data_IF_430397399005
#
_entry.id   IF_430397399005
#
_cell.length_a   1.000
_cell.length_b   1.000
_cell.length_c   1.000
_cell.angle_alpha   90.00
_cell.angle_beta   90.00
_cell.angle_gamma   90.00
#
_symmetry.space_group_name_H-M   'P 1'
#
loop_
_entity.id
_entity.type
_entity.pdbx_description
1 polymer ?
#
# COMPACT_ATOMS: atom_id res chain seq x y z
N UNK A 1 -15.70 10.15 -6.37
CA UNK A 1 -14.24 10.48 -5.89
C UNK A 1 -14.06 10.66 -4.89
N UNK A 2 -15.03 12.28 -4.04
CA UNK A 2 -14.55 12.41 -2.43
C UNK A 2 -15.32 11.77 -1.54
N UNK A 3 -16.41 11.01 -2.06
CA UNK A 3 -16.77 9.73 -1.01
C UNK A 3 -15.77 8.53 -1.06
N UNK A 4 -15.37 8.28 -1.95
CA UNK A 4 -14.20 7.11 -1.65
C UNK A 4 -12.82 7.67 -1.29
N UNK A 5 -12.81 8.80 -1.57
CA UNK A 5 -11.44 9.60 -0.41
C UNK A 5 -11.77 9.47 0.79
N UNK A 6 -13.01 10.13 1.30
CA UNK A 6 -13.51 10.26 2.34
C UNK A 6 -13.50 8.51 3.67
N UNK A 7 -13.78 7.95 2.56
CA UNK A 7 -13.95 6.57 3.42
C UNK A 7 -12.43 5.90 3.65
N UNK A 8 -12.10 5.79 2.86
CA UNK A 8 -10.25 5.76 3.03
C UNK A 8 -9.77 6.50 4.37
N UNK A 9 -9.37 7.48 4.15
CA UNK A 9 -9.69 8.24 4.70
C UNK A 9 -10.00 7.92 5.96
N UNK A 10 -11.03 8.17 6.73
CA UNK A 10 -11.88 8.11 7.98
C UNK A 10 -11.41 6.33 8.37
N UNK A 11 -11.23 5.28 7.63
CA UNK A 11 -10.60 3.96 7.57
C UNK A 11 -9.00 4.29 8.28
N UNK A 12 -8.52 5.19 7.16
CA UNK A 12 -7.06 5.43 7.81
C UNK A 12 -7.08 6.16 9.47
N UNK A 13 -7.99 6.90 9.21
CA UNK A 13 -8.07 7.77 10.85
C UNK A 13 -8.43 7.09 12.30
N UNK A 14 -9.06 5.68 11.66
CA UNK A 14 -9.80 4.55 12.61
C UNK A 14 -8.74 3.71 12.92
N UNK A 15 -7.82 3.61 12.16
CA UNK A 15 -6.36 2.99 12.61
C UNK A 15 -5.62 3.55 13.15
N UNK A 16 -5.50 4.65 12.88
CA UNK A 16 -4.12 5.53 14.14
C UNK A 16 -4.96 5.52 15.36
N UNK A 17 -6.09 5.72 15.42
CA UNK A 17 -7.02 5.65 17.13
C UNK A 17 -6.74 4.40 17.78
N UNK A 18 -7.01 3.51 16.81
CA UNK A 18 -6.95 1.63 17.24
C UNK A 18 -4.74 1.53 17.51
N UNK A 19 -3.76 2.01 16.34
CA UNK A 19 -2.67 1.68 17.05
C UNK A 19 -1.81 2.35 17.76
N UNK A 20 -2.15 3.66 18.18
CA UNK A 20 -1.32 4.52 17.97
C UNK A 20 -0.08 5.02 17.19
N UNK A 21 -0.36 4.78 16.00
CA UNK A 21 1.12 5.33 15.05
C UNK A 21 -0.04 6.31 14.74
N UNK A 22 0.75 7.42 13.94
CA UNK A 22 0.50 8.28 13.18
C UNK A 22 -0.55 8.04 11.83
N UNK A 23 -1.48 9.22 10.98
CA UNK A 23 -1.78 8.44 9.68
C UNK A 23 -0.26 8.79 8.72
N UNK A 24 0.81 9.04 9.38
CA UNK A 24 1.71 9.20 7.96
C UNK A 24 2.45 7.49 7.52
N UNK A 25 2.27 7.01 9.10
CA UNK A 25 2.88 5.65 9.41
C UNK A 25 1.74 4.80 8.86
N UNK A 26 0.37 4.80 9.12
CA UNK A 26 -0.33 3.89 8.88
C UNK A 26 -0.58 4.09 7.35
N UNK A 27 -0.39 4.79 6.47
CA UNK A 27 -0.28 5.38 5.17
C UNK A 27 0.83 4.42 4.57
N UNK A 28 2.23 4.59 5.09
CA UNK A 28 3.24 4.05 4.63
C UNK A 28 3.06 1.80 4.95
N UNK A 29 2.63 1.58 6.23
CA UNK A 29 2.61 0.74 6.57
C UNK A 29 1.38 -0.37 5.66
N UNK A 30 -0.14 0.67 5.62
CA UNK A 30 -0.95 0.07 4.18
C UNK A 30 -0.23 -0.20 2.83
N UNK A 31 0.17 0.86 2.50
CA UNK A 31 0.56 0.84 0.86
C UNK A 31 1.35 0.75 0.73
N UNK A 32 3.10 0.15 1.18
CA UNK A 32 4.28 -0.25 1.00
C UNK A 32 4.63 -1.46 2.06
N UNK A 33 3.49 -1.81 2.84
CA UNK A 33 4.05 -3.24 3.87
C UNK A 33 2.81 -4.29 3.21
N UNK A 34 1.40 -3.46 3.54
CA UNK A 34 0.27 -4.70 3.76
C UNK A 34 0.18 -5.11 2.43
N UNK A 35 -0.67 -4.08 1.58
CA UNK A 35 -0.80 -4.10 0.37
C UNK A 35 0.19 -4.87 -1.03
N UNK A 36 1.95 -4.99 -0.99
CA UNK A 36 2.40 -5.52 -1.48
C UNK A 36 2.67 -6.93 -0.98
N UNK A 37 2.56 -7.27 0.51
CA UNK A 37 2.52 -8.71 1.01
C UNK A 37 1.57 -9.39 0.90
N UNK A 38 0.61 -8.76 0.44
CA UNK A 38 -0.98 -9.97 0.04
C UNK A 38 -0.72 -10.13 -1.49
N UNK A 39 0.43 -9.07 -2.10
CA UNK A 39 0.22 -9.21 -4.05
C UNK A 39 1.55 -10.71 -3.45
N UNK A 40 2.17 -10.41 -2.54
CA UNK A 40 3.53 -12.09 -2.90
C UNK A 40 2.80 -12.95 -2.14
N UNK A 41 1.55 -12.99 -1.42
CA UNK A 41 1.12 -14.29 -1.05
C UNK A 41 0.00 -14.68 -2.25
N UNK A 42 -0.36 -14.08 -2.70
CA UNK A 42 -1.00 -14.28 -4.23
C UNK A 42 0.31 -15.30 -5.07
N UNK A 43 1.01 -14.28 -5.19
CA UNK A 43 2.28 -14.50 -6.39
C UNK A 43 2.93 -16.25 -6.03
N UNK A 44 2.85 -16.32 -4.67
CA UNK A 44 3.42 -17.47 -4.19
C UNK A 44 2.80 -18.64 -4.22
N UNK A 45 1.04 -18.24 -4.09
CA UNK A 45 0.42 -19.53 -4.65
C UNK A 45 0.11 -19.42 -6.06
N UNK A 46 0.31 -18.73 -7.40
CA UNK A 46 0.50 -18.99 -8.41
C UNK A 46 1.34 -19.46 -9.07
N UNK A 47 2.62 -19.59 -8.22
CA UNK A 47 3.75 -20.25 -8.67
C UNK A 47 3.62 -21.41 -8.20
N UNK A 48 2.96 -21.70 -6.84
CA UNK A 48 3.33 -22.95 -5.96
C UNK A 48 4.04 -22.69 -5.27
N UNK A 49 4.81 -22.26 -4.87
CA UNK A 49 6.51 -21.41 -4.00
C UNK A 49 5.61 -20.95 -3.05
N UNK A 50 7.07 -20.86 -1.74
CA UNK A 50 6.50 -20.44 -0.59
C UNK A 50 7.78 -19.28 -0.23
N UNK A 51 8.60 -19.20 -0.94
CA UNK A 51 9.86 -18.67 -0.91
C UNK A 51 9.60 -17.23 -1.09
N UNK A 52 8.71 -16.53 -1.82
CA UNK A 52 8.46 -15.00 -1.97
C UNK A 52 7.84 -14.56 -0.68
N UNK A 53 6.93 -15.03 -0.20
CA UNK A 53 6.58 -14.47 1.20
C UNK A 53 7.51 -14.33 2.44
N UNK A 54 8.49 -15.76 2.30
CA UNK A 54 9.65 -15.60 3.39
C UNK A 54 10.66 -14.51 3.12
N UNK A 55 10.74 -14.58 1.72
CA UNK A 55 12.24 -13.64 1.63
C UNK A 55 11.62 -11.85 1.68
N UNK A 56 9.99 -11.52 1.38
CA UNK A 56 9.69 -10.68 1.77
C UNK A 56 9.26 -10.17 3.00
N UNK A 57 8.99 -11.04 4.32
CA UNK A 57 8.89 -11.10 5.44
C UNK A 57 10.36 -10.55 6.44
N UNK A 58 11.50 -11.05 6.00
CA UNK A 58 13.11 -11.65 5.75
C UNK A 58 13.35 -9.59 5.61
N UNK A 59 13.20 -9.00 4.73
CA UNK A 59 13.74 -8.26 3.59
C UNK A 59 12.79 -7.48 4.67
N UNK A 60 12.16 -7.50 5.24
CA UNK A 60 11.10 -6.08 5.80
C UNK A 60 11.81 -6.30 7.08
N UNK A 61 12.07 -7.43 7.72
CA UNK A 61 12.60 -7.19 9.28
C UNK A 61 13.72 -6.32 9.12
N UNK A 62 14.84 -7.10 8.08
CA UNK A 62 15.71 -6.32 8.47
C UNK A 62 15.73 -4.65 7.75
N UNK A 63 14.86 -4.27 6.97
CA UNK A 63 14.83 -3.08 6.76
C UNK A 63 14.28 -2.07 7.94
N UNK A 64 13.41 -2.77 8.83
CA UNK A 64 12.65 -2.12 9.76
C UNK A 64 14.09 -2.19 10.78
N UNK A 65 15.18 -3.43 11.28
CA UNK A 65 15.79 -2.74 11.82
C UNK A 65 16.60 -2.15 11.53
N UNK A 66 17.27 -1.58 10.22
CA UNK A 66 17.95 -0.32 9.86
C UNK A 66 17.26 0.77 10.04
N UNK A 67 16.07 0.80 10.13
CA UNK A 67 15.40 2.21 10.10
C UNK A 67 15.59 2.48 11.70
N UNK A 68 16.03 3.68 12.34
CA UNK A 68 16.57 4.20 13.47
C UNK A 68 15.33 4.46 14.06
N UNK A 69 14.63 5.68 13.45
CA UNK A 69 13.12 6.25 13.78
C UNK A 69 12.13 6.13 12.38
N UNK A 70 10.88 5.05 12.88
CA UNK A 70 10.50 5.11 11.87
C UNK A 70 9.38 6.26 11.57
N UNK A 71 8.78 6.89 12.67
CA UNK A 71 8.17 7.90 12.64
C UNK A 71 8.50 8.85 11.14
N UNK A 72 10.10 9.30 11.79
CA UNK A 72 10.79 10.56 11.19
C UNK A 72 10.79 9.77 9.34
N UNK A 73 10.98 8.30 9.07
CA UNK A 73 11.14 7.65 7.94
C UNK A 73 9.89 7.93 7.69
N UNK A 74 8.69 7.54 7.69
CA UNK A 74 7.30 7.34 7.52
C UNK A 74 6.89 8.70 7.19
N UNK A 75 7.27 9.37 7.98
CA UNK A 75 6.94 11.34 7.76
C UNK A 75 7.56 11.97 6.46
N UNK A 76 8.80 11.25 5.89
CA UNK A 76 9.14 11.75 5.17
C UNK A 76 8.93 11.12 3.57
N UNK A 77 8.77 9.51 3.46
CA UNK A 77 8.43 8.49 2.55
C UNK A 77 6.79 8.93 1.87
N UNK A 78 5.77 9.66 3.30
CA UNK A 78 4.64 10.03 2.58
C UNK A 78 4.68 11.35 2.04
N UNK A 79 5.30 11.98 2.42
CA UNK A 79 5.77 13.60 1.61
C UNK A 79 6.42 13.71 0.44
N UNK A 80 7.00 12.63 0.12
CA UNK A 80 7.63 12.08 -1.54
C UNK A 80 6.50 11.47 -1.97
N UNK A 81 5.66 10.78 -1.28
CA UNK A 81 4.45 10.30 -2.08
C UNK A 81 3.31 11.54 -2.30
N UNK A 82 3.48 12.14 -1.62
CA UNK A 82 2.25 13.32 -1.60
C UNK A 82 2.79 14.39 -2.48
N UNK A 83 4.23 14.74 -2.68
CA UNK A 83 4.85 15.37 -3.78
C UNK A 83 4.58 14.99 -5.27
N UNK A 84 4.71 13.31 -5.10
CA UNK A 84 4.17 12.76 -6.03
C UNK A 84 2.77 12.76 -7.16
N UNK A 85 1.94 12.70 -5.96
CA UNK A 85 0.69 13.41 -6.17
C UNK A 85 0.06 14.10 -6.68
N UNK A 86 0.95 15.11 -5.98
CA UNK A 86 0.91 16.54 -6.70
C UNK A 86 0.92 16.62 -7.74
N UNK A 87 1.93 16.46 -8.28
CA UNK A 87 2.81 16.32 -9.97
C UNK A 87 1.51 16.05 -10.65
N UNK A 88 0.82 15.35 -10.59
CA UNK A 88 -0.46 15.09 -11.38
C UNK A 88 -1.20 16.04 -11.16
N UNK A 89 -1.62 17.16 -10.16
CA UNK A 89 -2.15 18.37 -10.04
C UNK A 89 -1.79 19.50 -11.61
N UNK A 90 -0.87 18.96 -11.83
CA UNK A 90 0.14 20.11 -13.13
C UNK A 90 -0.55 20.19 -14.57
N UNK A 91 -1.39 18.43 -14.48
CA UNK A 91 -2.00 18.07 -15.62
C UNK A 91 -3.23 17.59 -15.38
N UNK A 92 -3.86 18.84 -14.57
CA UNK A 92 -5.18 19.32 -14.57
C UNK A 92 -6.17 18.28 -13.37
N UNK A 93 -5.61 17.47 -12.70
CA UNK A 93 -5.99 16.36 -11.89
C UNK A 93 -6.15 17.43 -10.21
N UNK A 94 -6.86 16.82 -9.45
CA UNK A 94 -6.62 16.82 -7.95
C UNK A 94 -6.22 15.96 -6.94
N UNK A 95 -5.22 16.19 -6.12
CA UNK A 95 -5.09 15.76 -5.08
C UNK A 95 -5.82 14.17 -4.82
N UNK A 96 -7.01 14.33 -4.34
CA UNK A 96 -7.76 13.70 -4.23
C UNK A 96 -7.95 12.44 -5.49
N UNK A 97 -8.25 12.87 -5.96
CA UNK A 97 -8.76 12.23 -7.28
C UNK A 97 -7.58 11.46 -8.03
N UNK A 98 -6.26 11.83 -7.39
CA UNK A 98 -5.00 11.06 -8.24
C UNK A 98 -4.66 10.13 -7.02
N UNK A 99 -4.98 10.53 -5.29
CA UNK A 99 -4.70 9.40 -4.59
C UNK A 99 -5.93 8.18 -4.83
N UNK A 100 -6.91 8.58 -4.75
CA UNK A 100 -8.34 7.44 -5.44
C UNK A 100 -7.31 6.90 -6.12
N UNK A 101 -6.99 7.08 -7.14
CA UNK A 101 -6.90 5.76 -8.52
C UNK A 101 -5.57 5.73 -8.33
N UNK A 102 -4.46 6.03 -7.66
CA UNK A 102 -3.43 5.44 -7.56
C UNK A 102 -3.21 4.50 -6.18
N UNK A 103 -4.01 4.62 -5.07
CA UNK A 103 -3.73 3.97 -4.04
C UNK A 103 -5.14 2.96 -3.46
N UNK A 104 -6.08 3.25 -4.69
CA UNK A 104 -7.23 2.16 -4.40
C UNK A 104 -7.04 1.62 -6.05
N UNK A 105 -7.71 2.08 -6.71
CA UNK A 105 -8.19 1.58 -8.68
C UNK A 105 -6.86 1.02 -8.36
N UNK A 106 -5.47 1.38 -8.70
CA UNK A 106 -4.50 0.71 -9.37
C UNK A 106 -4.32 -0.75 -8.62
N UNK A 107 -4.79 -0.94 -6.97
CA UNK A 107 -4.66 -1.55 -6.77
C UNK A 107 -5.73 -2.45 -6.79
N UNK A 108 -6.81 -2.40 -6.55
CA UNK A 108 -7.81 -3.06 -7.08
C UNK A 108 -7.83 -3.95 -8.15
N UNK A 109 -7.59 -3.41 -9.36
CA UNK A 109 -7.23 -3.86 -10.59
C UNK A 109 -6.18 -5.05 -10.45
N UNK A 110 -4.78 -5.00 -9.50
CA UNK A 110 -3.88 -5.36 -9.24
C UNK A 110 -4.54 -6.60 -8.64
N UNK A 111 -5.14 -6.92 -7.91
CA UNK A 111 -5.87 -7.92 -7.27
C UNK A 111 -6.60 -8.81 -7.62
N UNK A 112 -7.48 -7.94 -8.40
CA UNK A 112 -8.51 -8.73 -9.66
C UNK A 112 -7.47 -9.21 -10.40
N UNK A 113 -6.25 -9.20 -11.27
CA UNK A 113 -5.73 -10.09 -12.41
C UNK A 113 -5.01 -11.14 -11.60
N UNK A 114 -4.56 -10.77 -9.93
CA UNK A 114 -3.67 -11.68 -9.13
C UNK A 114 -4.67 -13.14 -8.93
N UNK A 115 -5.93 -12.38 -8.18
CA UNK A 115 -6.71 -13.48 -7.75
C UNK A 115 -7.21 -14.56 -8.35
N UNK A 116 -7.55 -13.74 -10.08
CA UNK A 116 -7.96 -14.54 -11.19
C UNK A 116 -7.17 -15.39 -11.36
N UNK A 117 -5.66 -14.81 -11.81
CA UNK A 117 -4.47 -16.31 -12.13
C UNK A 117 -4.41 -17.27 -11.00
N UNK A 118 -4.31 -16.79 -9.85
CA UNK A 118 -4.30 -17.62 -8.28
C UNK A 118 -5.45 -18.90 -8.26
N UNK A 119 -6.49 -18.21 -8.69
CA UNK A 119 -7.98 -19.33 -8.27
C UNK A 119 -8.58 -19.54 -9.65
N UNK A 120 -8.65 -18.91 -10.49
CA UNK A 120 -9.30 -19.33 -11.92
C UNK A 120 -8.45 -19.39 -13.16
N UNK A 121 -7.50 -20.32 -12.96
CA UNK A 121 -6.17 -20.70 -13.89
C UNK A 121 -7.61 -22.27 -14.09
N UNK A 122 -8.54 -22.03 -15.08
CA UNK A 122 -8.51 -23.30 -16.20
C UNK A 122 -7.38 -24.00 -16.28
N UNK A 123 -7.20 -25.02 -15.70
CA UNK A 123 -6.03 -26.33 -16.59
C UNK A 123 -6.49 -26.42 -18.09
#
# INVERSE_FOLDING_TARGET
MEALFKVVYDFLKFLEKLTGFTYEEINIIIWYIVIPFTWVLLLDKILGKHYLKATFLLILALFLIYIPDFELFALWLFNVSVDFLNLFNHLGSSYKISSVIVCVLIPMVMYFILIRKAYFRTK
#
